data_IF_509762907948
#
_entry.id   IF_509762907948
#
_cell.length_a   1.000
_cell.length_b   1.000
_cell.length_c   1.000
_cell.angle_alpha   90.00
_cell.angle_beta   90.00
_cell.angle_gamma   90.00
#
_symmetry.space_group_name_H-M   'P 1'
#
loop_
_entity.id
_entity.type
_entity.pdbx_description
1 polymer ?
#
# COMPACT_ATOMS: atom_id res chain seq x y z
N UNK A 1 -6.97 21.25 -3.28
CA UNK A 1 -7.21 19.75 -3.38
C UNK A 1 -6.27 18.50 -2.81
N UNK A 2 -7.18 17.97 -2.20
CA UNK A 2 -6.19 16.97 -1.45
C UNK A 2 -5.60 16.16 -2.39
N UNK A 3 -3.99 16.30 -1.34
CA UNK A 3 -3.60 15.52 -2.75
C UNK A 3 -3.67 13.77 -2.38
N UNK A 4 -3.28 13.03 -2.77
CA UNK A 4 -2.77 11.79 -2.76
C UNK A 4 -1.98 11.22 -1.90
N UNK A 5 -2.22 10.13 -1.41
CA UNK A 5 -1.29 10.22 -0.03
C UNK A 5 -0.13 8.94 -0.48
N UNK A 6 1.10 9.76 -0.71
CA UNK A 6 2.29 9.31 -0.89
C UNK A 6 2.87 9.26 0.33
N UNK A 7 4.31 7.61 -0.23
CA UNK A 7 5.04 7.68 0.68
C UNK A 7 6.05 8.48 1.21
N UNK A 8 6.56 8.73 2.41
CA UNK A 8 6.94 9.70 2.81
C UNK A 8 8.45 10.47 2.11
N UNK A 9 8.53 11.04 2.02
CA UNK A 9 9.95 12.03 0.89
C UNK A 9 10.04 11.30 -1.02
N UNK A 10 8.60 10.61 -0.57
CA UNK A 10 8.77 10.30 -2.20
C UNK A 10 7.64 11.06 -2.56
N UNK A 11 7.32 10.97 -4.38
CA UNK A 11 5.99 10.57 -5.16
C UNK A 11 5.24 9.71 -5.42
N UNK A 12 5.74 8.45 -4.68
CA UNK A 12 4.57 6.99 -5.07
C UNK A 12 3.83 7.57 -4.05
N UNK A 13 2.44 6.88 -4.67
CA UNK A 13 1.18 6.74 -4.21
C UNK A 13 1.68 5.34 -3.41
N UNK A 14 0.67 5.99 -2.49
CA UNK A 14 0.63 5.19 -1.45
C UNK A 14 -0.27 3.75 -2.38
N UNK A 15 -1.46 4.37 -2.94
CA UNK A 15 -2.30 3.42 -3.58
C UNK A 15 -1.09 2.04 -4.07
N UNK A 16 -0.34 2.99 -5.29
CA UNK A 16 0.54 2.15 -6.32
C UNK A 16 0.88 1.21 -5.37
N UNK A 17 1.64 0.72 -4.09
CA UNK A 17 2.56 0.16 -3.37
C UNK A 17 0.97 -0.76 -2.80
N UNK A 18 0.11 0.07 -2.76
CA UNK A 18 -0.66 -1.69 -2.27
C UNK A 18 -1.53 -2.04 -3.08
N UNK A 19 -1.62 -1.59 -4.36
CA UNK A 19 -2.36 -2.13 -5.54
C UNK A 19 -0.88 -3.50 -5.86
N UNK A 20 0.09 -3.00 -5.77
CA UNK A 20 1.38 -3.90 -6.50
C UNK A 20 1.44 -5.29 -5.79
N UNK A 21 0.59 -5.51 -3.76
CA UNK A 21 0.51 -6.30 -3.41
C UNK A 21 -0.50 -7.09 -3.52
N UNK A 22 -1.35 -5.96 -3.93
CA UNK A 22 -2.85 -6.77 -4.18
C UNK A 22 -2.80 -7.67 -5.64
N UNK A 23 -2.06 -7.42 -6.44
CA UNK A 23 -1.68 -8.37 -7.42
C UNK A 23 -0.26 -9.55 -7.37
N UNK A 24 -0.17 -9.77 -5.91
CA UNK A 24 0.81 -10.88 -5.21
C UNK A 24 2.13 -10.27 -5.45
N UNK A 25 2.23 -9.75 -5.81
CA UNK A 25 3.95 -9.42 -5.82
C UNK A 25 4.22 -9.17 -4.13
N UNK A 26 5.66 -9.86 -3.47
CA UNK A 26 6.49 -9.59 -2.76
C UNK A 26 6.90 -8.70 -2.60
N UNK A 27 7.25 -8.27 -0.75
CA UNK A 27 7.84 -7.14 -1.16
C UNK A 27 9.16 -7.03 -1.75
N UNK A 28 10.15 -7.94 -1.66
CA UNK A 28 11.48 -8.53 -2.43
C UNK A 28 11.19 -7.62 -3.79
N UNK A 29 9.85 -8.18 -4.48
CA UNK A 29 9.92 -7.19 -5.74
C UNK A 29 9.03 -6.13 -5.69
N UNK A 30 8.64 -5.57 -4.75
CA UNK A 30 8.14 -4.31 -4.80
C UNK A 30 9.80 -3.55 -4.45
N UNK A 31 10.27 -3.94 -3.84
CA UNK A 31 11.98 -3.41 -3.63
C UNK A 31 12.18 -3.16 -4.62
N UNK A 32 12.59 -4.13 -5.40
CA UNK A 32 13.07 -4.23 -6.80
C UNK A 32 12.72 -2.94 -8.08
N UNK A 33 11.41 -3.07 -7.95
CA UNK A 33 10.84 -2.09 -8.62
C UNK A 33 10.80 -0.43 -8.40
N UNK A 34 11.07 0.13 -6.85
CA UNK A 34 11.15 1.12 -6.11
C UNK A 34 12.65 0.93 -5.22
N UNK A 35 13.18 0.89 -5.42
CA UNK A 35 14.75 0.92 -4.91
C UNK A 35 14.97 1.92 -4.17
N UNK A 36 14.49 3.43 -4.24
CA UNK A 36 14.23 4.24 -2.77
C UNK A 36 13.44 3.72 -1.81
N UNK A 37 12.57 2.90 -1.81
CA UNK A 37 11.88 2.30 -0.74
C UNK A 37 12.63 1.32 0.13
N UNK A 38 12.26 1.49 1.14
CA UNK A 38 12.76 0.33 2.29
C UNK A 38 11.81 -0.18 2.55
N UNK A 39 11.82 -1.38 3.63
CA UNK A 39 10.83 -2.19 4.20
C UNK A 39 9.85 -1.27 4.86
N UNK A 40 10.56 -0.49 5.75
CA UNK A 40 9.53 0.35 6.63
C UNK A 40 8.40 0.67 5.74
N UNK A 41 8.47 1.37 4.72
CA UNK A 41 8.00 2.10 3.54
C UNK A 41 7.11 1.21 3.03
N UNK A 42 7.24 0.02 3.13
CA UNK A 42 5.91 -0.65 2.66
C UNK A 42 4.96 -0.91 3.56
N UNK A 43 5.39 -1.21 4.94
CA UNK A 43 5.03 -1.40 6.14
C UNK A 43 4.01 -0.29 6.25
N UNK A 44 4.46 0.83 6.06
CA UNK A 44 3.66 2.19 6.46
C UNK A 44 2.51 2.31 5.29
N UNK A 45 2.67 2.14 4.08
CA UNK A 45 1.64 2.14 3.11
C UNK A 45 0.75 1.31 3.79
N UNK A 46 1.21 -0.14 4.26
CA UNK A 46 0.06 -0.92 4.02
C UNK A 46 -0.76 -0.49 5.43
N UNK A 47 -0.09 -0.17 6.76
CA UNK A 47 -0.62 0.00 7.65
C UNK A 47 -1.83 1.30 7.56
N UNK A 48 -1.50 2.39 6.63
CA UNK A 48 -2.38 3.42 6.05
C UNK A 48 -3.33 2.90 5.17
N UNK A 49 -3.18 1.81 4.73
CA UNK A 49 -4.74 1.46 3.82
C UNK A 49 -5.25 0.45 5.08
N UNK A 50 -4.39 -0.09 5.80
CA UNK A 50 -5.82 -0.72 6.84
C UNK A 50 -6.04 0.58 7.80
N UNK A 51 -5.71 1.60 7.84
CA UNK A 51 -7.22 2.84 8.68
C UNK A 51 -7.58 3.45 8.03
N UNK A 52 -7.48 3.19 6.87
CA UNK A 52 -8.36 4.28 5.64
C UNK A 52 -9.82 3.03 5.51
N UNK A 53 -9.43 1.77 5.56
CA UNK A 53 -10.97 0.71 5.38
C UNK A 53 -11.32 0.45 6.47
N UNK A 54 -10.81 0.55 7.85
CA UNK A 54 -10.87 0.10 8.97
C UNK A 54 -12.28 -0.03 9.54
N UNK A 55 -13.01 1.15 9.16
CA UNK A 55 -14.49 1.27 9.22
C UNK A 55 -15.15 1.23 8.81
N UNK A 56 -15.07 0.45 7.39
CA UNK A 56 -16.33 -0.20 6.60
C UNK A 56 -16.11 -1.55 6.43
N UNK A 57 -17.35 -1.91 6.66
CA UNK A 57 -17.65 -3.48 6.75
C UNK A 57 -17.39 -3.75 5.17
N UNK A 58 -16.85 -4.04 4.54
CA UNK A 58 -16.65 -4.73 2.77
C UNK A 58 -17.35 -5.97 2.76
N UNK A 59 -18.02 -5.91 1.67
CA UNK A 59 -18.60 -6.94 1.25
C UNK A 59 -17.68 -8.21 0.31
N UNK A 60 -16.62 -8.45 0.57
CA UNK A 60 -15.63 -8.97 0.04
C UNK A 60 -16.38 -10.36 -0.47
N UNK A 61 -17.24 -10.74 -0.33
CA UNK A 61 -17.46 -12.08 -0.58
C UNK A 61 -16.85 -13.63 -0.41
N UNK A 62 -15.75 -13.15 0.17
CA UNK A 62 -15.00 -14.33 1.00
C UNK A 62 -15.94 -15.55 1.73
N UNK A 63 -15.62 -16.56 1.56
CA UNK A 63 -16.50 -18.22 2.35
C UNK A 63 -15.90 -17.55 3.47
N UNK A 64 -16.92 -18.05 4.46
CA UNK A 64 -15.84 -17.91 5.77
C UNK A 64 -15.00 -18.85 6.11
#
# INVERSE_FOLDING_TARGET
MGGVPVIRGTRIPVATIVGLFAQGLSADLVLADYPTLVLEDLTAALEFATLAVSERTLPLGLPA
#
